data_IF_724144386631
#
_entry.id   IF_724144386631
#
_cell.length_a   1.000
_cell.length_b   1.000
_cell.length_c   1.000
_cell.angle_alpha   90.00
_cell.angle_beta   90.00
_cell.angle_gamma   90.00
#
_symmetry.space_group_name_H-M   'P 1'
#
loop_
_entity.id
_entity.type
_entity.pdbx_description
1 polymer ?
#
# COMPACT_ATOMS: atom_id res chain seq x y z
N UNK A 1 -2.83 -20.53 12.67
CA UNK A 1 -2.49 -18.89 12.79
C UNK A 1 -3.25 -18.35 13.47
N UNK A 2 -2.41 -18.01 15.08
CA UNK A 2 -3.29 -17.12 15.78
C UNK A 2 -2.66 -16.01 15.36
N UNK A 3 -4.25 -15.06 15.19
CA UNK A 3 -4.40 -13.59 14.83
C UNK A 3 -3.74 -13.01 16.45
N UNK A 4 -2.19 -12.05 16.37
CA UNK A 4 -2.26 -11.80 17.98
C UNK A 4 -2.94 -11.12 18.50
N UNK A 5 -3.30 -11.10 19.80
CA UNK A 5 -4.19 -10.13 20.53
C UNK A 5 -4.13 -8.95 20.26
N UNK A 6 -3.28 -8.04 19.59
CA UNK A 6 -3.10 -6.77 19.20
C UNK A 6 -3.53 -6.43 17.93
N UNK A 7 -4.08 -7.72 16.80
CA UNK A 7 -4.71 -7.60 15.58
C UNK A 7 -5.73 -7.89 15.63
N UNK A 8 -6.52 -8.70 16.98
CA UNK A 8 -8.17 -8.95 17.70
C UNK A 8 -8.32 -7.89 18.15
N UNK A 9 -7.69 -7.02 18.93
CA UNK A 9 -7.62 -5.96 19.51
C UNK A 9 -7.97 -4.24 18.78
N UNK A 10 -7.07 -4.54 17.94
CA UNK A 10 -7.10 -3.40 16.46
C UNK A 10 -8.06 -3.72 15.86
N UNK A 11 -9.03 -4.92 15.42
CA UNK A 11 -10.04 -5.65 14.56
C UNK A 11 -11.25 -5.13 15.61
N UNK A 12 -11.32 -5.23 17.11
CA UNK A 12 -12.56 -5.08 17.52
C UNK A 12 -12.66 -3.70 18.02
N UNK A 13 -11.41 -3.31 18.19
CA UNK A 13 -11.93 -1.15 18.23
C UNK A 13 -12.21 -1.12 16.67
N UNK A 14 -11.51 -1.31 15.76
CA UNK A 14 -11.86 -0.77 14.15
C UNK A 14 -13.48 -1.24 14.26
N UNK A 15 -13.97 -2.12 14.73
CA UNK A 15 -15.73 -2.52 14.89
C UNK A 15 -16.78 -1.44 15.54
N UNK A 16 -15.96 -0.29 16.51
CA UNK A 16 -16.25 0.27 17.67
C UNK A 16 -16.99 1.51 16.82
N UNK A 17 -17.81 2.32 17.00
CA UNK A 17 -18.09 3.32 16.71
C UNK A 17 -17.55 4.58 16.87
N UNK A 18 -17.23 5.82 16.47
CA UNK A 18 -16.47 6.73 16.89
C UNK A 18 -16.92 7.49 18.02
N UNK A 19 -18.52 7.68 18.01
CA UNK A 19 -19.15 7.84 19.14
C UNK A 19 -18.88 7.29 20.37
N UNK A 20 -18.56 6.07 20.25
CA UNK A 20 -17.79 5.32 21.77
C UNK A 20 -16.92 5.20 21.82
N UNK A 21 -16.30 5.87 20.87
CA UNK A 21 -14.46 5.80 20.70
C UNK A 21 -14.16 7.13 21.71
N UNK A 22 -14.66 8.13 20.79
CA UNK A 22 -14.28 8.90 21.83
C UNK A 22 -14.99 9.72 22.97
N UNK A 23 -16.58 8.68 23.53
CA UNK A 23 -16.85 8.94 24.95
C UNK A 23 -15.71 7.99 25.35
N UNK A 24 -15.27 6.60 25.23
CA UNK A 24 -14.25 6.40 25.93
C UNK A 24 -12.96 6.77 26.32
N UNK A 25 -12.69 8.11 25.90
CA UNK A 25 -11.55 8.59 26.18
C UNK A 25 -12.04 10.13 26.84
N UNK A 26 -13.22 10.69 26.55
CA UNK A 26 -13.66 11.48 27.25
C UNK A 26 -13.86 11.02 29.32
N UNK A 27 -14.51 9.85 29.37
CA UNK A 27 -15.18 9.68 30.41
C UNK A 27 -13.30 9.81 31.94
N UNK A 28 -13.35 10.31 32.76
CA UNK A 28 -12.90 10.59 33.85
C UNK A 28 -13.31 9.04 34.60
N UNK A 29 -11.80 9.16 35.44
CA UNK A 29 -11.43 7.78 36.20
C UNK A 29 -12.46 7.96 37.35
N UNK A 30 -12.94 8.99 37.77
CA UNK A 30 -14.03 9.12 39.45
C UNK A 30 -15.28 8.80 38.64
N UNK A 31 -15.54 8.59 37.22
CA UNK A 31 -16.88 7.56 36.92
C UNK A 31 -16.96 6.61 36.54
N UNK A 32 -15.70 5.61 36.83
CA UNK A 32 -15.52 4.28 36.18
C UNK A 32 -15.12 3.70 37.76
N UNK A 33 -15.11 4.28 39.06
CA UNK A 33 -14.80 3.90 39.89
C UNK A 33 -15.83 2.68 40.12
N UNK A 34 -15.35 1.35 40.74
CA UNK A 34 -15.85 0.08 41.61
C UNK A 34 -17.07 0.17 42.77
N UNK A 35 -18.17 -0.08 42.91
CA UNK A 35 -19.02 0.10 43.86
C UNK A 35 -18.10 -0.59 45.26
N UNK A 36 -17.74 -0.74 46.50
CA UNK A 36 -17.62 -1.30 47.80
C UNK A 36 -17.92 -2.42 47.53
N UNK A 37 -19.39 -2.79 47.05
CA UNK A 37 -19.52 -4.20 47.36
C UNK A 37 -19.41 -5.25 45.87
N UNK A 38 -19.02 -4.04 44.91
CA UNK A 38 -18.30 -5.18 43.41
C UNK A 38 -16.88 -5.19 43.74
N UNK A 39 -16.20 -4.64 44.59
CA UNK A 39 -14.73 -5.14 44.92
C UNK A 39 -14.61 -5.75 45.77
N UNK A 40 -15.51 -6.16 47.05
CA UNK A 40 -15.86 -7.33 47.79
C UNK A 40 -16.26 -9.01 46.76
N UNK A 41 -17.09 -8.51 45.97
CA UNK A 41 -17.03 -9.72 45.42
C UNK A 41 -15.87 -10.49 44.49
N UNK A 42 -15.34 -9.69 44.25
CA UNK A 42 -14.21 -9.55 43.27
C UNK A 42 -13.16 -10.28 44.02
N UNK A 43 -12.95 -9.84 44.97
CA UNK A 43 -12.01 -10.99 46.40
C UNK A 43 -12.40 -11.86 46.85
N UNK A 44 -13.81 -12.10 46.98
CA UNK A 44 -14.49 -12.66 47.39
C UNK A 44 -14.38 -14.21 46.16
N UNK A 45 -14.41 -13.63 45.30
CA UNK A 45 -14.41 -14.92 43.84
C UNK A 45 -13.44 -15.02 43.00
N UNK A 46 -12.16 -14.55 43.71
CA UNK A 46 -10.92 -14.98 43.01
C UNK A 46 -9.76 -15.81 44.18
N UNK A 47 -9.28 -16.69 43.60
CA UNK A 47 -8.33 -17.49 44.88
C UNK A 47 -6.52 -16.80 44.89
N UNK A 48 -6.44 -16.07 44.23
CA UNK A 48 -4.92 -15.65 43.70
C UNK A 48 -5.04 -13.86 44.03
N UNK A 49 -4.69 -13.14 44.43
CA UNK A 49 -4.02 -11.85 44.32
C UNK A 49 -4.07 -11.27 42.88
N UNK A 50 -3.85 -11.81 41.97
CA UNK A 50 -3.21 -11.82 40.31
C UNK A 50 -4.61 -11.86 39.77
N UNK A 51 -5.66 -12.83 39.87
CA UNK A 51 -6.85 -13.28 39.11
C UNK A 51 -7.62 -12.07 39.72
N UNK A 52 -7.81 -11.48 41.01
CA UNK A 52 -8.78 -10.67 41.62
C UNK A 52 -7.81 -8.99 40.79
N UNK A 53 -6.85 -9.03 40.59
CA UNK A 53 -6.29 -8.02 39.94
C UNK A 53 -6.51 -7.97 38.15
N UNK A 54 -6.68 -8.77 37.45
CA UNK A 54 -7.40 -8.86 36.20
C UNK A 54 -8.51 -8.81 36.58
N UNK A 55 -9.62 -9.34 37.27
CA UNK A 55 -11.08 -9.09 37.20
C UNK A 55 -11.42 -7.58 37.13
N UNK A 56 -10.90 -7.16 38.52
CA UNK A 56 -10.62 -5.68 38.27
C UNK A 56 -10.69 -4.35 37.11
N UNK A 57 -9.55 -4.95 36.48
CA UNK A 57 -9.52 -4.16 35.49
C UNK A 57 -10.29 -4.48 34.00
N UNK A 58 -10.93 -5.60 34.16
CA UNK A 58 -12.03 -6.40 33.34
C UNK A 58 -12.83 -5.61 33.49
N UNK A 59 -13.85 -5.29 34.80
CA UNK A 59 -14.69 -4.77 35.09
C UNK A 59 -14.72 -3.76 35.13
N UNK A 60 -13.33 -2.81 35.45
CA UNK A 60 -13.43 -0.89 35.28
C UNK A 60 -13.43 -0.77 33.65
N UNK A 61 -13.02 -1.95 32.87
CA UNK A 61 -13.17 -1.78 31.20
C UNK A 61 -14.65 -1.53 30.91
N UNK A 62 -15.17 -2.76 31.22
CA UNK A 62 -16.29 -3.21 31.16
C UNK A 62 -17.67 -2.15 31.49
N UNK A 63 -17.33 -1.51 32.65
CA UNK A 63 -18.19 -0.16 33.36
C UNK A 63 -17.83 1.25 32.35
N UNK A 64 -16.37 1.17 31.81
CA UNK A 64 -16.25 2.30 30.91
C UNK A 64 -17.01 2.13 29.90
N UNK A 65 -16.99 0.98 29.24
CA UNK A 65 -17.56 0.76 28.04
C UNK A 65 -19.05 0.69 27.91
N UNK A 66 -19.68 0.58 28.92
CA UNK A 66 -21.23 0.92 29.51
C UNK A 66 -21.40 2.02 29.57
N UNK A 67 -20.90 3.13 30.26
CA UNK A 67 -20.94 4.24 30.11
C UNK A 67 -20.69 4.50 28.78
N UNK A 68 -19.94 4.90 28.27
CA UNK A 68 -19.56 5.68 27.00
C UNK A 68 -20.77 5.28 25.95
N UNK A 69 -21.03 3.90 26.33
CA UNK A 69 -22.26 3.52 24.92
C UNK A 69 -23.78 4.24 25.72
N UNK A 70 -23.86 4.12 26.82
CA UNK A 70 -25.25 5.52 27.29
C UNK A 70 -24.46 6.78 26.64
N UNK A 71 -23.91 7.53 26.89
CA UNK A 71 -23.41 8.62 26.27
C UNK A 71 -23.74 8.57 24.78
N UNK A 72 -22.87 7.95 23.96
CA UNK A 72 -22.58 7.87 22.74
C UNK A 72 -24.02 7.44 22.30
N UNK A 73 -25.25 6.76 22.70
CA UNK A 73 -26.70 6.77 22.70
C UNK A 73 -27.60 8.32 22.73
N UNK A 74 -26.30 8.92 23.82
CA UNK A 74 -27.90 9.66 24.08
C UNK A 74 -27.02 11.57 23.23
N UNK A 75 -26.24 11.05 22.47
CA UNK A 75 -26.33 11.64 21.38
C UNK A 75 -26.21 11.89 20.03
N UNK A 76 -27.16 10.16 19.72
CA UNK A 76 -27.63 9.68 18.42
C UNK A 76 -29.02 9.74 18.43
N UNK A 77 -29.58 9.82 17.44
CA UNK A 77 -31.18 9.67 17.38
C UNK A 77 -31.51 8.81 18.25
N UNK A 78 -33.16 9.10 18.88
CA UNK A 78 -33.53 8.43 20.04
C UNK A 78 -33.82 6.85 19.16
N UNK A 79 -34.36 7.05 17.89
CA UNK A 79 -34.84 5.98 17.34
C UNK A 79 -34.01 4.69 15.76
N UNK A 80 -32.60 5.36 16.75
CA UNK A 80 -31.38 4.78 16.10
C UNK A 80 -31.36 3.05 17.22
N UNK A 81 -31.89 2.22 16.62
CA UNK A 81 -31.32 0.72 17.88
C UNK A 81 -30.13 0.84 18.50
N UNK A 82 -29.22 0.30 19.50
CA UNK A 82 -28.41 0.81 20.17
C UNK A 82 -26.66 -0.49 19.35
N UNK A 83 -27.91 -1.39 18.96
CA UNK A 83 -27.12 -2.53 17.77
C UNK A 83 -26.35 -1.67 17.04
N UNK A 84 -26.86 -1.04 15.94
CA UNK A 84 -26.87 -0.16 15.00
C UNK A 84 -25.50 0.78 15.18
N UNK A 85 -25.39 0.91 16.93
CA UNK A 85 -24.40 1.69 17.38
C UNK A 85 -22.78 1.13 17.40
N UNK A 86 -22.84 -0.26 17.13
CA UNK A 86 -21.72 -0.72 16.71
C UNK A 86 -21.25 -1.75 15.88
N UNK A 87 -22.24 -1.53 14.52
CA UNK A 87 -21.95 -2.06 13.41
C UNK A 87 -22.09 -0.72 12.72
N UNK A 88 -20.78 0.07 12.71
CA UNK A 88 -20.40 0.58 11.46
C UNK A 88 -19.46 0.11 10.47
N UNK A 89 -19.82 0.63 9.16
CA UNK A 89 -19.24 -0.02 8.26
C UNK A 89 -17.70 0.52 8.55
N UNK A 90 -16.79 -0.27 8.70
CA UNK A 90 -14.94 -0.33 8.77
C UNK A 90 -14.96 0.67 7.10
N UNK A 91 -14.13 1.53 7.30
CA UNK A 91 -13.21 1.54 6.20
C UNK A 91 -13.17 0.49 5.08
N UNK A 92 -13.44 0.94 3.87
CA UNK A 92 -13.56 -0.09 2.66
C UNK A 92 -12.53 -0.41 2.40
N UNK A 93 -12.79 -1.61 2.45
CA UNK A 93 -10.97 -2.51 1.66
C UNK A 93 -10.86 -2.42 0.06
N UNK A 94 -10.45 -2.23 -0.56
CA UNK A 94 -9.92 -2.46 -1.52
C UNK A 94 -9.53 -3.67 -2.06
N UNK A 95 -10.02 -4.71 -3.11
CA UNK A 95 -9.30 -5.87 -3.29
C UNK A 95 -9.39 -5.65 -4.91
N UNK A 96 -8.30 -6.10 -5.46
CA UNK A 96 -8.73 -5.76 -6.88
C UNK A 96 -7.73 -7.87 -7.55
N UNK A 97 -8.13 -8.60 -8.17
CA UNK A 97 -7.30 -9.88 -8.24
C UNK A 97 -6.74 -9.38 -10.41
N UNK A 98 -5.71 -9.99 -10.22
CA UNK A 98 -4.66 -10.12 -11.35
C UNK A 98 -4.44 -11.49 -11.47
N UNK A 99 -4.55 -11.53 -12.82
CA UNK A 99 -3.99 -13.40 -13.50
C UNK A 99 -2.45 -12.91 -14.45
N UNK A 100 -1.64 -13.37 -13.67
CA UNK A 100 -0.02 -13.41 -15.18
C UNK A 100 0.00 -14.54 -15.04
N UNK A 101 0.34 -14.58 -17.01
CA UNK A 101 0.71 -15.77 -17.37
C UNK A 101 2.10 -16.06 -17.78
N UNK A 102 2.94 -15.13 -17.85
CA UNK A 102 4.09 -15.07 -18.64
C UNK A 102 5.44 -14.81 -16.98
N UNK A 103 6.29 -15.82 -17.26
CA UNK A 103 7.30 -16.12 -16.18
C UNK A 103 7.87 -14.15 -15.52
N UNK A 104 8.07 -13.63 -16.88
CA UNK A 104 8.55 -12.48 -16.77
C UNK A 104 7.83 -11.44 -15.47
N UNK A 105 6.20 -11.30 -16.14
CA UNK A 105 5.62 -10.64 -15.37
C UNK A 105 5.66 -11.41 -13.94
N UNK A 106 5.54 -12.31 -13.78
CA UNK A 106 5.21 -12.97 -12.59
C UNK A 106 6.82 -12.84 -11.38
N UNK A 107 7.53 -12.66 -12.17
CA UNK A 107 9.30 -12.47 -11.26
C UNK A 107 9.27 -11.10 -11.28
N UNK A 108 8.42 -10.09 -11.60
CA UNK A 108 8.02 -8.97 -11.38
C UNK A 108 7.17 -8.55 -10.25
N UNK A 109 6.53 -9.43 -10.00
CA UNK A 109 5.52 -9.99 -8.76
C UNK A 109 6.84 -9.98 -7.61
N UNK A 110 7.40 -10.69 -7.57
CA UNK A 110 8.31 -11.06 -6.71
C UNK A 110 9.67 -10.08 -6.77
N UNK A 111 10.24 -9.77 -7.70
CA UNK A 111 11.58 -9.30 -7.08
C UNK A 111 12.36 -10.10 -7.36
N UNK A 112 13.93 -9.50 -6.67
CA UNK A 112 14.97 -10.65 -6.39
C UNK A 112 15.61 -9.89 -5.45
N UNK A 113 16.03 -10.73 -4.17
CA UNK A 113 17.03 -10.35 -3.10
C UNK A 113 18.76 -10.39 -3.86
N UNK A 114 19.36 -9.74 -3.47
CA UNK A 114 20.59 -9.48 -3.54
C UNK A 114 21.41 -10.85 -3.38
N UNK A 115 22.40 -11.44 -4.01
CA UNK A 115 23.12 -13.03 -3.49
C UNK A 115 23.69 -12.65 -4.46
N UNK A 116 24.53 -13.57 -3.83
CA UNK A 116 26.26 -13.93 -4.83
C UNK A 116 26.51 -14.92 -5.59
N UNK A 117 26.53 -15.32 -6.58
CA UNK A 117 26.62 -15.89 -7.47
C UNK A 117 28.11 -16.20 -8.39
N UNK A 118 28.56 -17.41 -8.31
CA UNK A 118 29.67 -17.68 -9.32
C UNK A 118 29.15 -17.92 -10.93
N UNK A 119 30.23 -16.88 -11.36
CA UNK A 119 29.81 -16.60 -12.98
C UNK A 119 30.96 -16.66 -13.33
N UNK A 120 31.58 -17.33 -14.51
CA UNK A 120 32.77 -17.49 -14.87
C UNK A 120 33.88 -17.57 -14.23
N UNK A 121 33.92 -18.31 -13.03
CA UNK A 121 34.89 -18.36 -11.87
C UNK A 121 35.16 -17.35 -10.86
N UNK A 122 34.08 -16.25 -11.49
CA UNK A 122 33.98 -15.03 -10.48
C UNK A 122 33.16 -14.42 -9.18
N UNK A 123 33.08 -14.91 -8.26
CA UNK A 123 32.03 -14.36 -7.50
C UNK A 123 31.80 -12.83 -7.83
N UNK A 124 30.20 -12.80 -8.30
CA UNK A 124 29.34 -11.68 -8.42
C UNK A 124 28.49 -11.67 -7.43
N UNK A 125 27.96 -10.31 -7.31
CA UNK A 125 26.70 -10.09 -6.35
C UNK A 125 25.84 -9.36 -7.57
N UNK A 126 24.29 -10.27 -7.34
CA UNK A 126 23.75 -9.85 -8.21
C UNK A 126 23.22 -8.72 -7.50
N UNK A 127 22.14 -7.76 -8.22
CA UNK A 127 21.87 -6.56 -7.66
C UNK A 127 20.53 -6.84 -7.04
N UNK A 128 19.82 -5.98 -6.13
CA UNK A 128 18.36 -6.19 -5.76
C UNK A 128 17.27 -6.11 -6.53
N UNK A 129 16.24 -6.05 -7.15
CA UNK A 129 15.15 -5.98 -7.94
C UNK A 129 14.54 -5.68 -6.78
N UNK A 130 13.41 -4.75 -7.04
CA UNK A 130 12.34 -4.22 -6.19
C UNK A 130 11.27 -5.08 -6.88
N UNK A 131 10.49 -5.97 -6.21
CA UNK A 131 9.53 -6.88 -6.77
C UNK A 131 7.44 -5.48 -6.63
N UNK A 132 6.79 -5.89 -7.39
CA UNK A 132 5.34 -5.47 -7.00
C UNK A 132 4.86 -5.32 -5.18
N UNK A 133 4.77 -6.33 -4.72
CA UNK A 133 4.68 -6.17 -3.25
C UNK A 133 5.51 -5.12 -2.12
N UNK A 134 6.85 -5.40 -2.68
CA UNK A 134 7.82 -4.71 -1.96
C UNK A 134 7.91 -3.12 -2.42
N UNK A 135 7.33 -2.75 -3.32
CA UNK A 135 7.21 -1.11 -4.25
C UNK A 135 5.72 -1.24 -3.62
N UNK A 136 4.63 -1.77 -3.34
CA UNK A 136 3.26 -1.19 -2.97
C UNK A 136 3.47 -1.01 -1.41
N UNK A 137 4.34 -1.55 -1.05
CA UNK A 137 4.69 -1.56 0.75
C UNK A 137 5.30 -0.34 1.22
N UNK A 138 6.59 0.09 0.09
CA UNK A 138 7.25 1.49 0.11
C UNK A 138 6.46 3.07 -0.11
N UNK A 139 5.58 2.66 -1.23
CA UNK A 139 4.53 3.66 -2.05
C UNK A 139 3.98 4.59 -0.32
N UNK A 140 3.50 3.42 0.07
CA UNK A 140 2.45 3.53 1.25
C UNK A 140 3.06 3.83 2.10
N UNK A 141 4.81 4.64 2.83
CA UNK A 141 5.27 5.05 3.78
C UNK A 141 5.85 6.44 2.84
N UNK A 142 5.44 6.64 1.55
CA UNK A 142 6.13 7.70 0.71
C UNK A 142 4.97 8.47 1.29
N UNK A 143 3.60 7.88 0.61
CA UNK A 143 2.16 8.78 1.17
C UNK A 143 2.40 9.44 2.51
N UNK A 144 2.42 8.64 3.41
CA UNK A 144 2.57 9.01 4.82
C UNK A 144 3.45 10.18 5.47
N UNK A 145 4.27 10.01 4.45
CA UNK A 145 5.68 11.22 4.65
C UNK A 145 4.90 12.68 3.77
N UNK A 146 4.58 12.11 2.82
CA UNK A 146 3.68 13.42 2.21
C UNK A 146 2.64 14.42 3.05
N UNK A 147 1.84 13.11 4.06
CA UNK A 147 0.94 13.78 4.21
C UNK A 147 1.43 14.44 5.29
N UNK A 148 2.80 13.98 5.94
CA UNK A 148 3.52 14.70 7.20
C UNK A 148 3.92 16.06 6.76
N UNK A 149 3.69 16.06 5.49
CA UNK A 149 4.58 17.37 4.81
C UNK A 149 6.09 17.59 4.63
N UNK A 150 6.67 16.08 4.73
CA UNK A 150 7.91 15.96 3.57
C UNK A 150 7.91 16.63 2.58
N UNK A 151 9.02 17.17 2.10
CA UNK A 151 9.45 17.83 0.34
C UNK A 151 9.66 16.39 -0.01
N UNK A 152 10.40 15.60 0.25
CA UNK A 152 11.21 14.58 -0.70
C UNK A 152 10.46 13.43 -0.69
N UNK A 153 9.44 13.19 -0.10
CA UNK A 153 8.54 12.48 -0.20
C UNK A 153 7.22 12.62 -1.47
N UNK A 154 6.86 14.18 -1.08
CA UNK A 154 6.24 15.08 -2.33
C UNK A 154 6.70 14.63 -4.23
N UNK A 155 8.17 14.71 -3.77
CA UNK A 155 8.76 15.40 -4.77
C UNK A 155 9.23 13.31 -5.26
N UNK A 156 8.97 12.37 -4.43
CA UNK A 156 9.00 11.18 -5.51
C UNK A 156 7.60 11.08 -5.56
N UNK A 157 6.51 11.25 -5.07
CA UNK A 157 5.39 10.62 -5.65
C UNK A 157 5.64 11.34 -6.86
N UNK A 158 5.72 12.54 -7.21
CA UNK A 158 5.63 13.41 -8.60
C UNK A 158 6.40 12.74 -9.76
N UNK A 159 7.90 11.65 -9.19
CA UNK A 159 8.91 11.54 -9.95
C UNK A 159 8.14 9.88 -10.16
N UNK A 160 7.22 9.19 -9.30
CA UNK A 160 6.77 8.17 -9.32
C UNK A 160 5.47 8.43 -10.80
N UNK A 161 4.67 9.08 -10.77
CA UNK A 161 3.46 9.85 -11.49
C UNK A 161 4.62 10.23 -12.99
N UNK A 162 5.03 10.67 -12.98
CA UNK A 162 5.56 11.12 -14.28
C UNK A 162 6.37 10.02 -14.97
N UNK A 163 7.43 8.71 -14.12
CA UNK A 163 7.41 7.83 -15.01
C UNK A 163 6.19 6.78 -15.25
N UNK A 164 5.21 7.04 -14.26
CA UNK A 164 4.20 5.58 -14.91
C UNK A 164 3.03 6.30 -16.28
N UNK A 165 3.38 7.45 -16.30
CA UNK A 165 2.69 8.59 -17.68
C UNK A 165 3.57 7.80 -18.75
N UNK A 166 5.00 8.46 -18.60
CA UNK A 166 5.90 7.63 -19.40
C UNK A 166 5.99 6.48 -20.02
N UNK A 167 5.62 4.73 -19.06
CA UNK A 167 5.75 4.24 -19.15
C UNK A 167 4.05 3.73 -19.92
N UNK A 168 2.98 4.21 -19.53
CA UNK A 168 1.48 4.07 -20.49
C UNK A 168 2.28 4.69 -22.01
N UNK A 169 2.51 5.15 -22.28
CA UNK A 169 3.14 6.33 -23.46
C UNK A 169 3.99 5.36 -24.30
N UNK A 170 4.78 4.80 -23.73
CA UNK A 170 5.94 3.57 -24.51
C UNK A 170 5.06 2.47 -24.26
N UNK A 171 4.48 1.68 -23.68
CA UNK A 171 3.49 0.71 -23.44
C UNK A 171 2.38 1.41 -24.99
N UNK A 172 1.67 2.21 -25.28
CA UNK A 172 1.00 2.11 -26.46
C UNK A 172 2.11 2.36 -27.56
N UNK A 173 3.10 3.03 -27.89
CA UNK A 173 4.29 2.49 -28.52
C UNK A 173 4.42 1.64 -29.06
N UNK A 174 4.78 0.76 -28.07
CA UNK A 174 5.31 -0.71 -28.16
C UNK A 174 4.28 -1.66 -28.81
N UNK A 175 3.08 -1.81 -28.62
CA UNK A 175 1.97 -2.01 -28.70
C UNK A 175 1.36 -2.25 -30.31
N UNK A 176 1.64 -0.69 -31.05
CA UNK A 176 1.58 -0.18 -32.40
C UNK A 176 3.07 -0.93 -32.86
N UNK A 177 3.88 -0.61 -32.77
CA UNK A 177 5.10 -1.11 -33.26
C UNK A 177 5.23 -2.71 -32.95
N UNK A 178 4.78 -2.87 -32.21
CA UNK A 178 4.46 -4.70 -32.50
C UNK A 178 3.43 -5.19 -33.45
N UNK A 179 2.37 -4.66 -33.06
CA UNK A 179 1.41 -5.14 -34.40
C UNK A 179 1.51 -4.82 -35.39
N UNK A 180 2.21 -3.60 -35.75
CA UNK A 180 2.64 -3.30 -37.27
C UNK A 180 3.75 -4.58 -37.49
N UNK A 181 5.04 -4.55 -36.81
CA UNK A 181 5.87 -5.67 -36.78
C UNK A 181 4.93 -7.10 -37.33
N UNK A 182 3.70 -7.51 -36.49
CA UNK A 182 3.43 -8.67 -36.73
C UNK A 182 2.77 -8.89 -38.30
N UNK A 183 2.15 -7.82 -38.63
CA UNK A 183 1.19 -7.77 -39.58
C UNK A 183 2.33 -8.08 -40.94
N UNK A 184 3.34 -7.30 -41.30
CA UNK A 184 4.21 -7.52 -42.04
C UNK A 184 4.91 -8.77 -42.25
N UNK A 185 5.15 -9.75 -40.81
CA UNK A 185 5.27 -10.69 -40.57
C UNK A 185 4.35 -12.37 -41.41
N UNK A 186 3.17 -11.45 -40.93
CA UNK A 186 2.16 -12.70 -41.01
C UNK A 186 0.57 -12.01 -41.20
N UNK A 187 -0.44 -12.60 -42.09
CA UNK A 187 -1.34 -12.42 -41.89
C UNK A 187 -2.88 -13.33 -41.19
N UNK A 188 -1.97 -14.04 -40.11
CA UNK A 188 -2.16 -15.13 -39.15
C UNK A 188 -2.82 -14.13 -38.27
N UNK A 189 -3.46 -14.06 -37.15
CA UNK A 189 -3.66 -13.72 -36.46
C UNK A 189 -4.11 -14.84 -35.49
N UNK A 190 -3.10 -14.65 -34.27
CA UNK A 190 -2.98 -15.68 -33.18
C UNK A 190 -3.78 -14.61 -32.13
N UNK A 191 -4.72 -15.68 -31.38
CA UNK A 191 -4.74 -15.32 -30.53
C UNK A 191 -3.41 -15.05 -28.77
N UNK A 192 -3.60 -14.29 -27.97
CA UNK A 192 -2.96 -14.00 -26.66
C UNK A 192 -2.53 -15.66 -25.92
N UNK A 193 -1.05 -15.23 -25.70
CA UNK A 193 -0.58 -16.70 -25.55
C UNK A 193 -1.30 -16.99 -23.71
N UNK A 194 -2.04 -18.09 -23.64
CA UNK A 194 -2.68 -18.55 -22.24
C UNK A 194 -1.45 -19.49 -21.73
N UNK A 195 -0.63 -19.14 -20.55
CA UNK A 195 -0.36 -20.24 -19.85
C UNK A 195 -1.53 -21.38 -19.43
N UNK A 196 -0.72 -22.62 -19.19
CA UNK A 196 -1.29 -23.88 -18.26
C UNK A 196 -2.01 -23.48 -17.07
N UNK A 197 -0.98 -22.94 -16.30
CA UNK A 197 -0.87 -22.37 -14.92
C UNK A 197 -0.60 -21.57 -14.80
N UNK A 198 -1.59 -20.01 -14.96
CA UNK A 198 -1.28 -18.87 -14.99
C UNK A 198 -1.75 -18.90 -12.90
N UNK A 199 -0.86 -17.94 -12.54
CA UNK A 199 -0.96 -17.68 -11.15
C UNK A 199 -1.94 -16.01 -10.82
N UNK A 200 -2.81 -16.45 -10.25
CA UNK A 200 -4.08 -15.68 -9.65
C UNK A 200 -3.99 -14.55 -8.70
N UNK A 201 -3.59 -13.51 -8.66
CA UNK A 201 -2.87 -12.94 -6.88
C UNK A 201 -4.14 -11.85 -6.70
N UNK A 202 -4.73 -11.82 -5.95
CA UNK A 202 -5.40 -11.56 -4.91
C UNK A 202 -4.68 -9.95 -4.63
N UNK A 203 -4.73 -8.69 -4.84
CA UNK A 203 -4.04 -7.84 -4.65
C UNK A 203 -5.03 -6.45 -3.83
N UNK A 204 -4.57 -6.48 -2.28
CA UNK A 204 -5.41 -6.10 -1.08
C UNK A 204 -4.19 -4.59 -0.80
N UNK A 205 -4.47 -4.10 -1.50
CA UNK A 205 -3.57 -2.49 -1.66
C UNK A 205 -3.76 -1.30 -0.70
N UNK A 206 -3.28 -0.94 0.43
CA UNK A 206 -4.01 0.34 0.84
C UNK A 206 -3.73 1.68 0.16
N UNK A 207 -2.49 1.86 -1.33
CA UNK A 207 -2.06 2.41 -1.63
C UNK A 207 -3.17 2.76 -3.22
N UNK A 208 -2.94 4.04 -3.42
CA UNK A 208 -3.98 4.33 -4.93
C UNK A 208 -2.99 3.86 -5.72
N UNK A 209 -1.33 3.60 -5.66
CA UNK A 209 -0.10 3.74 -6.64
C UNK A 209 -0.53 2.56 -6.22
N UNK A 210 -0.50 1.86 -5.48
CA UNK A 210 -0.04 0.22 -5.65
C UNK A 210 -0.70 -0.52 -6.23
N UNK A 211 -2.40 0.39 -6.54
CA UNK A 211 -2.93 -0.50 -7.97
C UNK A 211 -2.73 -0.02 -9.05
N UNK A 212 -2.25 1.24 -9.39
CA UNK A 212 -1.35 1.21 -10.51
C UNK A 212 -0.14 0.76 -11.49
N UNK A 213 0.70 0.32 -10.10
CA UNK A 213 1.34 -0.38 -10.25
C UNK A 213 1.19 -1.73 -11.21
N UNK A 214 0.46 -2.23 -10.08
CA UNK A 214 -0.09 -3.62 -10.44
C UNK A 214 -0.85 -3.42 -12.18
N UNK A 215 -1.61 -2.36 -12.25
CA UNK A 215 -2.19 -2.23 -13.87
C UNK A 215 -0.89 -1.95 -14.67
N UNK A 216 -0.23 -1.31 -14.82
CA UNK A 216 1.13 -1.33 -15.23
C UNK A 216 1.84 -2.89 -15.75
N UNK A 217 2.15 -3.56 -14.64
CA UNK A 217 2.18 -4.84 -14.87
C UNK A 217 1.55 -5.87 -15.52
N UNK A 218 -0.03 -6.12 -15.23
CA UNK A 218 -0.88 -6.35 -15.88
C UNK A 218 -1.09 -6.15 -17.40
N UNK A 219 -0.41 -4.81 -17.97
CA UNK A 219 -0.51 -4.73 -19.02
C UNK A 219 0.72 -5.10 -19.89
N UNK A 220 2.07 -4.89 -19.06
CA UNK A 220 2.98 -5.63 -19.15
C UNK A 220 3.38 -7.15 -19.98
N UNK A 221 2.41 -7.98 -18.90
CA UNK A 221 1.75 -9.73 -19.25
C UNK A 221 0.94 -9.75 -20.45
N UNK A 222 0.04 -8.58 -20.76
CA UNK A 222 -0.89 -8.83 -21.64
C UNK A 222 -0.05 -8.42 -23.05
N UNK A 223 0.66 -7.32 -22.85
CA UNK A 223 1.65 -7.20 -24.30
C UNK A 223 2.91 -8.72 -24.70
N UNK A 224 3.34 -9.10 -23.31
CA UNK A 224 4.22 -10.10 -23.89
C UNK A 224 3.50 -11.32 -24.67
N UNK A 225 2.20 -11.54 -23.93
CA UNK A 225 1.39 -12.25 -23.96
C UNK A 225 0.55 -13.03 -25.68
N UNK A 226 0.68 -11.26 -26.42
CA UNK A 226 0.71 -10.71 -27.46
C UNK A 226 1.35 -11.35 -28.57
N UNK A 227 2.58 -10.99 -28.10
CA UNK A 227 4.38 -11.35 -28.58
C UNK A 227 4.33 -12.55 -29.19
N UNK A 228 4.08 -13.04 -27.93
CA UNK A 228 4.55 -14.58 -27.25
C UNK A 228 3.97 -16.11 -28.10
N UNK A 229 3.22 -15.54 -28.36
CA UNK A 229 2.36 -16.81 -29.32
C UNK A 229 2.66 -16.92 -31.00
N UNK A 230 3.21 -15.67 -31.49
CA UNK A 230 4.03 -15.36 -32.97
C UNK A 230 5.38 -15.73 -32.57
N UNK A 231 6.25 -16.27 -31.54
CA UNK A 231 7.77 -16.21 -31.14
C UNK A 231 7.28 -17.81 -31.26
N UNK A 232 6.28 -18.43 -30.56
CA UNK A 232 6.35 -19.76 -30.21
C UNK A 232 6.29 -20.25 -31.75
N UNK A 233 5.52 -19.76 -32.78
CA UNK A 233 5.71 -20.30 -33.97
C UNK A 233 6.85 -19.73 -35.24
N UNK A 234 7.67 -19.06 -34.06
CA UNK A 234 9.03 -18.66 -35.01
C UNK A 234 8.99 -17.64 -36.28
N UNK A 235 7.52 -16.80 -36.09
CA UNK A 235 7.26 -15.61 -36.54
C UNK A 235 8.06 -14.46 -36.29
N UNK A 236 8.31 -14.60 -35.06
CA UNK A 236 8.86 -13.47 -34.04
C UNK A 236 9.98 -13.93 -33.85
N UNK A 237 11.41 -13.03 -33.96
CA UNK A 237 12.38 -13.96 -33.42
C UNK A 237 12.51 -13.97 -32.05
N UNK A 238 13.43 -15.02 -31.52
CA UNK A 238 13.84 -14.74 -30.22
C UNK A 238 14.19 -13.22 -29.47
N UNK A 239 15.01 -12.46 -30.34
CA UNK A 239 16.00 -11.43 -30.20
C UNK A 239 15.34 -10.29 -30.23
N UNK A 240 14.17 -10.25 -31.28
CA UNK A 240 12.73 -9.39 -31.32
C UNK A 240 11.95 -9.19 -30.26
N UNK A 241 11.77 -10.66 -29.64
CA UNK A 241 11.07 -10.52 -28.54
C UNK A 241 11.56 -10.62 -27.03
N UNK A 242 13.02 -10.33 -26.92
CA UNK A 242 13.86 -10.12 -25.86
C UNK A 242 13.89 -8.24 -26.44
N UNK A 243 14.01 -7.96 -27.11
CA UNK A 243 14.03 -6.41 -27.23
C UNK A 243 13.22 -5.58 -26.82
N UNK A 244 11.90 -6.40 -27.18
CA UNK A 244 10.34 -5.51 -26.57
C UNK A 244 10.53 -5.74 -25.44
N UNK A 245 10.78 -7.49 -24.34
CA UNK A 245 10.78 -7.45 -23.20
C UNK A 245 11.66 -6.54 -22.30
N UNK A 246 13.02 -6.18 -23.12
CA UNK A 246 13.62 -5.32 -22.16
C UNK A 246 13.44 -4.03 -22.25
N UNK A 247 12.76 -3.33 -23.35
CA UNK A 247 12.34 -2.42 -23.71
C UNK A 247 11.12 -1.70 -23.15
N UNK A 248 10.56 -2.51 -22.24
CA UNK A 248 9.26 -2.49 -21.46
C UNK A 248 9.56 -2.84 -20.46
N UNK A 249 10.00 -4.04 -19.92
CA UNK A 249 10.76 -4.30 -18.24
C UNK A 249 11.38 -3.40 -17.63
N UNK A 250 12.41 -2.59 -18.68
CA UNK A 250 13.31 -1.32 -17.98
C UNK A 250 12.44 -0.68 -16.81
N UNK A 251 11.49 0.04 -17.44
CA UNK A 251 11.19 1.95 -16.86
C UNK A 251 10.19 0.57 -15.70
N UNK A 252 9.35 -0.89 -16.06
CA UNK A 252 9.33 -0.90 -15.02
C UNK A 252 10.16 -0.86 -13.45
N UNK A 253 11.21 -1.50 -13.85
CA UNK A 253 12.12 -1.66 -12.59
C UNK A 253 12.42 -0.75 -11.69
N UNK A 254 12.63 0.22 -13.14
CA UNK A 254 12.77 1.94 -12.71
C UNK A 254 11.64 2.45 -11.33
N UNK A 255 10.34 2.52 -12.21
CA UNK A 255 9.53 2.43 -11.84
C UNK A 255 8.99 1.77 -9.90
N UNK A 256 9.46 0.58 -10.18
CA UNK A 256 9.77 -0.05 -8.71
C UNK A 256 10.99 0.63 -7.75
N UNK A 257 11.87 0.37 -8.35
CA UNK A 257 13.08 1.43 -7.33
C UNK A 257 12.88 2.81 -7.25
N UNK A 258 12.35 3.44 -7.91
CA UNK A 258 11.86 4.83 -7.22
C UNK A 258 11.12 4.78 -5.93
N UNK A 259 10.61 3.84 -5.50
CA UNK A 259 10.01 3.28 -4.52
C UNK A 259 11.05 3.71 -3.03
N UNK A 260 12.08 3.04 -3.53
CA UNK A 260 13.45 3.29 -2.43
C UNK A 260 14.08 4.43 -2.50
N UNK A 261 13.63 5.43 -3.26
CA UNK A 261 15.04 6.87 -3.92
C UNK A 261 14.51 7.57 -2.67
N UNK A 262 13.71 7.95 -1.25
CA UNK A 262 13.18 8.95 -0.59
C UNK A 262 13.77 8.98 1.05
N UNK A 263 14.37 9.63 1.33
CA UNK A 263 14.20 9.60 3.27
C UNK A 263 13.29 10.61 3.52
N UNK A 264 13.01 10.26 5.14
CA UNK A 264 12.37 11.36 4.84
C UNK A 264 12.99 12.67 6.26
N UNK A 265 12.91 13.84 5.63
CA UNK A 265 13.42 14.89 5.89
C UNK A 265 12.28 15.77 6.72
N UNK A 266 12.21 16.57 7.80
CA UNK A 266 11.44 17.35 8.14
C UNK A 266 11.62 18.75 7.39
N UNK A 267 10.47 19.57 7.67
CA UNK A 267 11.18 20.74 7.20
C UNK A 267 11.84 21.91 8.01
N UNK A 268 12.49 21.74 9.09
CA UNK A 268 13.00 22.45 9.62
C UNK A 268 14.95 22.59 9.03
N UNK A 269 15.36 21.41 8.68
CA UNK A 269 16.13 21.28 8.22
C UNK A 269 16.13 20.94 6.83
N UNK A 270 15.40 21.44 5.88
CA UNK A 270 14.91 22.11 4.25
C UNK A 270 15.09 24.07 5.05
N UNK A 271 14.71 24.40 5.65
CA UNK A 271 14.54 25.73 6.01
C UNK A 271 15.67 26.07 6.91
N UNK A 272 16.57 25.28 7.00
CA UNK A 272 17.80 25.91 7.79
C UNK A 272 18.97 25.96 7.07
N UNK A 273 18.99 25.26 5.63
CA UNK A 273 19.94 25.05 4.65
C UNK A 273 21.43 24.72 5.39
N UNK A 274 20.84 23.63 6.36
CA UNK A 274 22.41 23.34 6.85
C UNK A 274 23.53 22.52 6.42
N UNK A 275 24.51 22.01 6.49
CA UNK A 275 25.25 20.92 5.72
C UNK A 275 24.56 19.53 5.57
N UNK A 276 23.40 19.12 6.49
CA UNK A 276 22.98 18.26 6.62
C UNK A 276 21.63 17.67 5.52
N UNK A 277 21.49 19.25 5.10
CA UNK A 277 20.58 19.65 3.61
C UNK A 277 21.40 18.99 2.20
N UNK A 278 22.54 19.23 2.38
CA UNK A 278 23.78 19.06 1.34
C UNK A 278 23.88 18.02 1.10
N UNK A 279 24.34 17.26 2.29
CA UNK A 279 24.27 15.47 2.40
C UNK A 279 23.09 14.65 1.43
N UNK A 280 21.83 15.32 1.97
CA UNK A 280 20.96 15.03 1.47
C UNK A 280 20.14 14.93 0.17
N UNK A 281 20.97 16.42 -0.55
CA UNK A 281 20.76 16.74 -2.11
C UNK A 281 21.72 15.76 -2.41
N UNK A 282 22.99 15.64 -2.18
CA UNK A 282 23.96 14.80 -2.81
C UNK A 282 23.19 13.25 -2.77
N UNK A 283 22.79 13.11 -2.20
CA UNK A 283 22.13 11.27 -2.38
C UNK A 283 20.97 11.03 -3.25
N UNK A 284 19.92 11.99 -2.87
CA UNK A 284 18.90 12.35 -3.29
C UNK A 284 18.30 12.99 -4.39
N UNK A 285 19.02 14.25 -4.46
CA UNK A 285 18.85 14.99 -5.42
C UNK A 285 18.54 16.23 -5.12
N UNK A 286 18.53 17.08 -5.82
CA UNK A 286 18.22 18.75 -5.75
C UNK A 286 17.08 19.16 -5.65
N UNK A 287 16.02 19.54 -4.61
CA UNK A 287 14.71 19.49 -4.46
C UNK A 287 14.02 20.57 -5.58
N UNK A 288 13.27 20.47 -6.81
CA UNK A 288 12.67 21.67 -7.79
C UNK A 288 11.94 22.74 -6.81
N UNK A 289 12.21 24.29 -6.89
CA UNK A 289 11.18 25.09 -6.44
C UNK A 289 10.00 25.09 -6.56
N UNK A 290 9.30 24.37 -7.24
CA UNK A 290 8.07 24.00 -7.30
C UNK A 290 7.19 23.41 -6.45
N UNK A 291 8.35 22.46 -5.93
CA UNK A 291 7.43 21.54 -4.79
C UNK A 291 8.49 22.29 -3.38
N UNK A 292 9.31 23.25 -2.97
CA UNK A 292 9.17 24.19 -2.05
C UNK A 292 7.79 25.12 -2.25
N UNK A 293 8.09 25.83 -3.24
CA UNK A 293 6.81 26.69 -3.04
C UNK A 293 5.05 25.65 -2.63
N UNK A 294 5.20 24.47 -2.88
CA UNK A 294 3.72 24.33 -3.20
C UNK A 294 3.68 23.61 -4.37
N UNK A 295 4.19 24.39 -5.49
CA UNK A 295 2.98 24.45 -6.94
C UNK A 295 2.83 23.24 -7.31
N UNK A 296 3.58 22.40 -7.44
CA UNK A 296 3.91 20.97 -8.03
C UNK A 296 3.41 19.95 -6.87
N UNK A 297 2.30 19.10 -7.11
CA UNK A 297 1.92 18.05 -5.60
C UNK A 297 1.51 16.93 -6.57
N UNK A 298 1.78 15.79 -6.05
CA UNK A 298 1.52 14.85 -6.65
C UNK A 298 -0.19 14.71 -7.12
N UNK A 299 -0.98 14.06 -8.32
CA UNK A 299 -2.49 14.09 -8.39
C UNK A 299 -2.64 13.01 -7.70
N UNK A 300 -2.19 11.69 -7.90
CA UNK A 300 -3.38 10.77 -7.64
C UNK A 300 -2.93 10.23 -6.12
N UNK A 301 -2.51 11.25 -4.97
CA UNK A 301 -2.43 11.37 -3.76
C UNK A 301 -3.47 12.07 -3.12
N UNK A 302 -3.44 13.62 -3.90
CA UNK A 302 -5.16 13.99 -3.77
C UNK A 302 -6.35 13.54 -3.53
N UNK A 303 -6.19 12.21 -4.84
CA UNK A 303 -7.28 11.90 -5.09
C UNK A 303 -7.92 10.74 -3.83
N UNK A 304 -6.94 10.03 -3.34
CA UNK A 304 -6.87 8.76 -2.34
C UNK A 304 -7.03 10.08 -0.77
N UNK A 305 -6.71 10.88 -0.66
CA UNK A 305 -7.43 11.97 0.42
C UNK A 305 -8.57 12.14 0.15
N UNK A 306 -9.51 12.54 -0.29
CA UNK A 306 -10.93 12.54 -0.72
C UNK A 306 -11.47 11.35 -0.45
N UNK A 307 -11.10 10.30 -1.21
CA UNK A 307 -11.61 8.93 -0.45
C UNK A 307 -11.71 8.30 1.12
N UNK A 308 -10.79 8.80 1.48
CA UNK A 308 -10.19 8.55 2.70
C UNK A 308 -10.94 9.56 3.89
N UNK A 309 -10.77 10.28 3.45
CA UNK A 309 -11.53 11.84 4.32
C UNK A 309 -12.61 12.30 3.96
N UNK A 310 -13.67 11.15 4.05
CA UNK A 310 -15.13 11.39 4.72
C UNK A 310 -15.05 12.01 6.58
N UNK A 311 -14.32 13.65 6.20
CA UNK A 311 -14.62 14.57 6.95
C UNK A 311 -15.96 14.93 6.44
N UNK A 312 -17.27 13.93 7.64
CA UNK A 312 -18.59 15.16 7.15
C UNK A 312 -17.97 16.19 7.99
N UNK A 313 -18.34 17.39 6.98
CA UNK A 313 -18.72 18.80 7.37
C UNK A 313 -20.40 18.45 6.26
N UNK A 314 -21.19 18.14 7.47
CA UNK A 314 -22.63 18.73 7.40
C UNK A 314 -23.30 18.71 8.27
#
# INVERSE_FOLDING_TARGET
MVLGAEQLKKINEAKQSIEVSEEMKSISDDEVKLTVQEEQYIIDSTETEQDAQMVREAAILAKKKKIATQKAKASVNRSVPAEKLFHRPSYGYMSATATYHTRDAYRFLLGRNPRTIVRNNQKVRQTRIVGLFEAANAVKNIEVGHQQGCYYATWTLVKIERQMKKIRELFSISQEQTDTMIKNATNLVFEPFLSRSPTTVTLDFRSSYAFHFSDLLTQYDTLLRSVLSYRLHSIVSSEDYRLIELKMGTPLRELFHLTDTWEFVGREVVDEKNTKLQDIEHRLGVLPDEILSGKLQPTIAKVSQISLGGKGDE
#
